data_IF_160700013812
#
_entry.id   IF_160700013812
#
_cell.length_a   1.000
_cell.length_b   1.000
_cell.length_c   1.000
_cell.angle_alpha   90.00
_cell.angle_beta   90.00
_cell.angle_gamma   90.00
#
_symmetry.space_group_name_H-M   'P 1'
#
loop_
_entity.id
_entity.type
_entity.pdbx_description
1 polymer ?
#
# COMPACT_ATOMS: atom_id res chain seq x y z
N UNK A 1 -4.18 -9.69 12.61
CA UNK A 1 -3.15 -8.64 11.73
C UNK A 1 -3.04 -7.23 11.82
N UNK A 2 -2.33 -6.25 12.06
CA UNK A 2 -2.77 -4.91 11.57
C UNK A 2 -2.90 -4.50 10.25
N UNK A 3 -3.25 -3.34 9.89
CA UNK A 3 -3.51 -3.06 8.09
C UNK A 3 -1.57 -2.62 7.55
N UNK A 4 -0.94 -1.84 8.56
CA UNK A 4 0.19 -1.38 8.54
C UNK A 4 0.89 -2.96 8.45
N UNK A 5 1.27 -4.39 9.38
CA UNK A 5 1.56 -5.50 9.17
C UNK A 5 1.43 -5.67 7.69
N UNK A 6 0.04 -5.47 7.15
CA UNK A 6 -0.59 -5.97 5.98
C UNK A 6 0.33 -5.72 4.82
N UNK A 7 0.53 -4.42 4.89
CA UNK A 7 1.11 -3.51 3.56
C UNK A 7 2.65 -4.05 4.04
N UNK A 8 3.47 -3.54 5.00
CA UNK A 8 4.61 -4.32 4.93
C UNK A 8 4.98 -5.58 4.72
N UNK A 9 4.77 -6.59 4.68
CA UNK A 9 3.79 -7.34 4.13
C UNK A 9 4.07 -8.10 2.50
N UNK A 10 3.02 -7.10 2.19
CA UNK A 10 2.49 -6.92 0.86
C UNK A 10 4.19 -6.63 0.17
N UNK A 11 4.41 -5.15 0.54
CA UNK A 11 6.01 -4.60 0.23
C UNK A 11 7.27 -5.44 0.26
N UNK A 12 6.83 -5.94 1.31
CA UNK A 12 8.40 -6.66 1.32
C UNK A 12 8.41 -7.82 0.14
N UNK A 13 7.58 -8.67 0.07
CA UNK A 13 7.28 -10.09 -1.24
C UNK A 13 7.32 -9.72 -2.12
N UNK A 14 6.93 -7.95 -2.59
CA UNK A 14 6.42 -7.46 -3.93
C UNK A 14 7.68 -6.89 -4.25
N UNK A 15 8.39 -6.24 -3.60
CA UNK A 15 9.50 -5.22 -3.05
C UNK A 15 9.25 -3.94 -3.20
N UNK A 16 8.11 -3.68 -4.63
CA UNK A 16 7.53 -2.29 -5.00
C UNK A 16 5.95 -3.13 -5.41
N UNK A 17 5.48 -1.45 -5.00
CA UNK A 17 4.13 -1.51 -5.83
C UNK A 17 3.64 -0.17 -6.23
N UNK A 18 2.95 -0.72 -7.54
CA UNK A 18 2.86 0.74 -8.29
C UNK A 18 1.89 0.98 -8.37
N UNK A 19 1.24 2.43 -7.48
CA UNK A 19 0.37 3.16 -7.16
C UNK A 19 -0.70 2.61 -5.88
N UNK A 20 -1.29 3.53 -6.04
CA UNK A 20 -2.02 3.60 -4.04
C UNK A 20 -2.61 2.70 -4.31
N UNK A 21 -3.97 3.00 -5.16
CA UNK A 21 -5.08 2.00 -5.43
C UNK A 21 -4.88 0.59 -5.82
N UNK A 22 -3.54 0.32 -6.36
CA UNK A 22 -3.52 -1.19 -6.14
C UNK A 22 -2.70 -1.86 -4.69
N UNK A 23 -2.36 -0.93 -3.66
CA UNK A 23 -1.74 -1.11 -2.89
C UNK A 23 -3.34 -1.65 -1.85
N UNK A 24 -4.22 -1.06 -2.02
CA UNK A 24 -5.90 -0.82 -1.24
C UNK A 24 -6.43 -2.51 -1.66
N UNK A 25 -6.04 -2.57 -3.29
CA UNK A 25 -6.96 -3.56 -3.60
C UNK A 25 -6.59 -5.25 -3.18
N UNK A 26 -4.71 -5.15 -3.15
CA UNK A 26 -3.72 -6.65 -2.75
C UNK A 26 -4.52 -6.38 -0.74
N UNK A 27 -4.49 -5.28 -0.13
CA UNK A 27 -4.79 -5.40 1.24
C UNK A 27 -6.18 -6.11 1.49
N UNK A 28 -7.24 -5.46 0.63
CA UNK A 28 -8.62 -5.98 0.80
C UNK A 28 -8.73 -7.63 0.05
N UNK A 29 -7.46 -7.84 -1.11
CA UNK A 29 -7.64 -9.75 -1.45
C UNK A 29 -7.23 -10.07 -0.04
N UNK A 30 -6.43 -9.96 0.78
CA UNK A 30 -5.63 -10.27 1.99
C UNK A 30 -6.39 -10.70 2.93
N UNK A 31 -7.68 -9.36 3.05
CA UNK A 31 -8.65 -9.83 3.82
C UNK A 31 -9.71 -10.40 3.40
N UNK A 32 -10.05 -10.58 2.57
CA UNK A 32 -11.50 -11.32 2.09
C UNK A 32 -10.67 -12.89 1.36
N UNK A 33 -10.42 -12.74 0.82
CA UNK A 33 -9.77 -14.30 0.30
C UNK A 33 -8.72 -15.09 1.16
N UNK A 34 -7.66 -14.23 1.77
CA UNK A 34 -6.99 -14.57 2.61
C UNK A 34 -8.09 -14.77 4.28
N UNK A 35 -8.70 -14.25 4.08
CA UNK A 35 -10.05 -14.53 5.49
C UNK A 35 -8.67 -14.11 6.67
N UNK A 36 -8.39 -13.19 6.96
CA UNK A 36 -7.25 -12.85 7.55
C UNK A 36 -7.90 -11.74 7.98
N UNK A 37 -8.51 -11.50 9.78
CA UNK A 37 -8.77 -10.00 10.41
C UNK A 37 -7.87 -9.20 10.12
N UNK A 38 -8.25 -8.10 9.53
CA UNK A 38 -6.97 -6.91 9.39
C UNK A 38 -7.12 -5.56 10.42
N UNK A 39 -8.65 -5.34 10.61
CA UNK A 39 -9.14 -4.80 11.45
C UNK A 39 -9.42 -3.57 10.42
N UNK A 40 -9.62 -3.75 9.08
CA UNK A 40 -9.85 -2.39 7.91
C UNK A 40 -11.39 -2.50 7.23
N UNK A 41 -11.87 -1.68 6.96
CA UNK A 41 -13.12 -1.42 6.36
C UNK A 41 -13.21 -0.79 5.04
N UNK A 42 -13.51 -1.30 3.97
CA UNK A 42 -13.46 -1.59 2.67
C UNK A 42 -14.81 -0.71 2.22
N UNK A 43 -14.75 0.40 1.40
CA UNK A 43 -15.66 0.59 0.93
C UNK A 43 -16.03 0.81 -0.61
N UNK A 44 -16.67 0.85 -1.16
CA UNK A 44 -16.66 0.48 -3.42
C UNK A 44 -16.16 2.25 -3.55
N UNK A 45 -15.17 1.95 -4.24
CA UNK A 45 -14.76 3.47 -4.90
C UNK A 45 -14.46 3.36 -6.41
N UNK A 46 -13.89 4.23 -7.19
CA UNK A 46 -14.24 4.68 -8.76
C UNK A 46 -13.00 3.90 -9.20
N UNK A 47 -11.89 2.85 -8.75
CA UNK A 47 -11.35 2.05 -9.21
C UNK A 47 -11.39 0.70 -8.54
N UNK A 48 -11.92 0.31 -7.80
CA UNK A 48 -12.16 -0.93 -6.74
C UNK A 48 -12.20 -0.39 -5.38
N UNK A 49 -12.36 -1.18 -4.14
CA UNK A 49 -12.37 -1.30 -3.06
C UNK A 49 -11.40 -0.48 -2.37
N UNK A 50 -11.76 0.50 -1.32
CA UNK A 50 -10.72 1.86 -0.92
C UNK A 50 -10.87 1.79 0.76
N UNK A 51 -10.24 1.71 1.43
CA UNK A 51 -10.42 1.86 2.96
C UNK A 51 -9.64 3.36 3.45
N UNK A 52 -10.29 3.67 4.36
CA UNK A 52 -9.40 4.76 5.42
C UNK A 52 -8.18 4.35 6.01
N UNK A 53 -8.72 3.20 6.01
CA UNK A 53 -7.62 2.55 7.36
C UNK A 53 -6.80 2.39 6.82
N UNK A 54 -6.77 1.68 5.16
CA UNK A 54 -5.35 1.48 4.23
C UNK A 54 -4.55 2.74 4.55
N UNK A 55 -5.27 3.53 3.54
CA UNK A 55 -4.99 5.34 3.21
C UNK A 55 -3.93 6.14 4.64
N UNK A 56 -4.43 5.61 6.30
CA UNK A 56 -4.15 6.13 7.32
C UNK A 56 -2.77 5.40 7.59
N UNK A 57 -2.73 3.79 7.35
CA UNK A 57 -1.38 3.08 7.74
C UNK A 57 -0.21 3.12 6.63
N UNK A 58 -0.76 3.45 5.69
CA UNK A 58 0.50 4.14 4.49
C UNK A 58 1.18 5.32 4.61
N UNK A 59 0.19 5.98 5.01
CA UNK A 59 0.35 7.48 5.62
C UNK A 59 1.43 7.53 6.58
N UNK A 60 1.20 6.78 7.68
CA UNK A 60 2.08 6.74 8.70
C UNK A 60 3.06 5.63 8.90
N UNK A 61 3.30 4.24 7.95
CA UNK A 61 4.50 3.54 7.42
C UNK A 61 5.36 4.41 6.55
N UNK A 62 4.57 5.97 5.49
CA UNK A 62 5.74 6.89 4.86
C UNK A 62 6.55 7.93 6.32
N UNK A 63 5.55 8.08 6.78
CA UNK A 63 6.10 8.98 8.30
C UNK A 63 6.86 8.45 9.30
N UNK A 64 7.38 6.87 9.49
CA UNK A 64 7.86 6.11 10.19
C UNK A 64 8.99 6.03 9.37
N UNK A 65 9.20 6.32 7.81
CA UNK A 65 10.24 5.54 6.91
C UNK A 65 10.50 4.66 6.66
N UNK A 66 9.54 3.45 7.38
CA UNK A 66 9.15 2.08 6.92
C UNK A 66 8.88 1.56 5.30
N UNK A 67 8.20 2.80 4.65
CA UNK A 67 8.11 2.59 3.12
C UNK A 67 8.51 4.14 2.37
N UNK A 68 8.36 4.35 1.05
CA UNK A 68 8.49 4.93 0.57
C UNK A 68 7.89 5.49 -0.64
N UNK A 69 7.48 6.16 -1.21
CA UNK A 69 6.92 6.97 -2.74
C UNK A 69 7.56 7.67 -2.88
N UNK A 70 7.95 6.66 -4.22
CA UNK A 70 8.55 7.48 -5.65
C UNK A 70 8.17 8.03 -6.75
N UNK A 71 8.31 9.31 -6.76
CA UNK A 71 7.04 9.70 -8.01
C UNK A 71 8.41 9.18 -9.50
N UNK A 72 7.32 8.81 -10.65
CA UNK A 72 8.20 8.83 -11.29
C UNK A 72 8.85 9.89 -12.19
N UNK A 73 8.71 11.17 -11.76
CA UNK A 73 9.91 12.01 -12.57
C UNK A 73 11.05 11.75 -11.36
N UNK A 74 10.78 11.21 -10.21
CA UNK A 74 12.15 11.31 -9.47
C UNK A 74 13.02 9.92 -10.16
N UNK A 75 12.27 8.96 -9.84
CA UNK A 75 13.47 8.40 -11.04
C UNK A 75 13.70 8.53 -12.11
N UNK A 76 12.87 9.61 -13.04
CA UNK A 76 14.11 10.17 -14.03
C UNK A 76 14.80 10.79 -13.69
N UNK A 77 15.30 11.56 -12.83
CA UNK A 77 16.14 12.35 -12.12
C UNK A 77 17.46 11.38 -11.95
N UNK A 78 16.92 10.63 -10.83
CA UNK A 78 18.28 9.46 -10.81
C UNK A 78 18.72 8.75 -11.89
N UNK A 79 18.23 8.52 -13.06
CA UNK A 79 18.72 7.78 -13.94
C UNK A 79 19.31 8.59 -14.44
N UNK A 80 19.44 9.73 -14.93
CA UNK A 80 20.39 10.76 -15.53
C UNK A 80 21.47 10.84 -14.85
N UNK A 81 22.00 10.65 -13.35
CA UNK A 81 23.34 10.96 -13.22
C UNK A 81 23.89 9.96 -13.14
N UNK A 82 23.69 8.72 -13.96
CA UNK A 82 24.67 7.50 -13.76
C UNK A 82 25.19 7.57 -15.07
#
# INVERSE_FOLDING_TARGET
>A
MRVGDAILLITGILGSVRGTTRLHKLVFLLAIEGKIDIGAEFIPYYYGPWSPDVQEAITSLIKEGLISVISENDQLRISRHI
#
